data_IF_643911831085
#
_entry.id   IF_643911831085
#
_cell.length_a   1.000
_cell.length_b   1.000
_cell.length_c   1.000
_cell.angle_alpha   90.00
_cell.angle_beta   90.00
_cell.angle_gamma   90.00
#
_symmetry.space_group_name_H-M   'P 1'
#
loop_
_entity.id
_entity.type
_entity.pdbx_description
1 polymer ?
#
# COMPACT_ATOMS: atom_id res chain seq x y z
N UNK A 1 22.56 0.65 24.62
CA UNK A 1 21.74 -0.24 23.58
C UNK A 1 20.73 0.69 22.01
N UNK A 2 21.77 0.24 20.72
CA UNK A 2 22.01 0.85 19.49
C UNK A 2 20.90 0.42 18.71
N UNK A 3 19.39 0.36 19.14
CA UNK A 3 18.08 -0.15 18.85
C UNK A 3 18.13 0.28 17.20
N UNK A 4 18.01 1.53 16.82
CA UNK A 4 17.75 2.32 16.52
C UNK A 4 19.08 2.80 14.60
N UNK A 5 20.22 1.63 14.26
CA UNK A 5 21.21 2.47 13.59
C UNK A 5 21.76 1.34 12.75
N UNK A 6 21.40 0.12 12.50
CA UNK A 6 22.56 -0.43 11.53
C UNK A 6 21.51 -0.90 10.63
N UNK A 7 22.06 0.22 9.98
CA UNK A 7 21.77 -0.23 8.35
C UNK A 7 22.42 -1.65 7.56
N UNK A 8 21.64 -2.79 7.19
CA UNK A 8 22.18 -3.65 7.48
C UNK A 8 22.53 -3.45 5.44
N UNK A 9 21.86 -2.92 4.54
CA UNK A 9 22.65 -3.04 3.13
C UNK A 9 22.55 -4.23 2.22
N UNK A 10 22.35 -5.39 2.58
CA UNK A 10 22.09 -6.27 1.54
C UNK A 10 21.52 -6.70 0.64
N UNK A 11 21.57 -7.23 0.09
CA UNK A 11 21.18 -7.69 -1.56
C UNK A 11 20.42 -8.61 -1.31
N UNK A 12 18.77 -9.39 -1.87
CA UNK A 12 18.58 -10.44 -1.64
C UNK A 12 19.67 -11.56 -1.43
N UNK A 13 19.37 -12.81 -1.07
CA UNK A 13 20.38 -13.79 -1.40
C UNK A 13 19.18 -14.55 -2.57
N UNK A 14 20.37 -15.35 -3.15
CA UNK A 14 19.72 -16.51 -4.15
C UNK A 14 18.86 -17.01 -3.53
N UNK A 15 18.61 -17.79 -2.69
CA UNK A 15 17.47 -18.20 -1.84
C UNK A 15 16.57 -18.08 -1.80
N UNK A 16 16.74 -16.32 -1.69
CA UNK A 16 15.31 -15.54 -1.34
C UNK A 16 14.75 -15.30 -2.32
N UNK A 17 15.20 -15.02 -3.37
CA UNK A 17 14.84 -14.73 -4.94
C UNK A 17 13.94 -16.23 -5.16
N UNK A 18 14.49 -16.75 -5.00
CA UNK A 18 14.14 -18.81 -5.39
C UNK A 18 12.77 -19.01 -4.73
N UNK A 19 12.69 -18.55 -3.37
CA UNK A 19 11.78 -18.92 -2.24
C UNK A 19 10.45 -17.70 -2.74
N UNK A 20 10.71 -16.36 -3.52
CA UNK A 20 10.08 -15.65 -3.86
C UNK A 20 9.48 -15.72 -5.23
N UNK A 21 10.06 -16.07 -5.87
CA UNK A 21 9.87 -16.73 -7.44
C UNK A 21 8.94 -18.08 -7.14
N UNK A 22 8.54 -18.75 -6.47
CA UNK A 22 7.80 -19.84 -6.49
C UNK A 22 6.76 -19.88 -5.68
N UNK A 23 7.18 -19.12 -4.33
CA UNK A 23 5.47 -18.02 -4.33
C UNK A 23 4.83 -17.71 -5.34
N UNK A 24 5.48 -16.85 -5.85
CA UNK A 24 4.71 -15.43 -7.22
C UNK A 24 4.12 -16.98 -8.10
N UNK A 25 4.78 -17.64 -8.13
CA UNK A 25 3.92 -19.16 -9.47
C UNK A 25 3.43 -19.41 -9.09
N UNK A 26 3.14 -20.02 -7.35
CA UNK A 26 2.18 -20.60 -6.76
C UNK A 26 0.78 -19.91 -6.71
N UNK A 27 1.01 -18.43 -6.37
CA UNK A 27 -0.15 -17.62 -6.76
C UNK A 27 -0.76 -17.73 -7.48
N UNK A 28 0.15 -17.36 -8.60
CA UNK A 28 -0.23 -17.08 -10.11
C UNK A 28 -1.27 -18.39 -10.47
N UNK A 29 -0.55 -19.61 -11.04
CA UNK A 29 -1.04 -21.05 -10.96
C UNK A 29 -2.24 -20.85 -9.80
N UNK A 30 -2.70 -20.99 -8.77
CA UNK A 30 -3.57 -20.89 -8.15
C UNK A 30 -4.73 -20.02 -8.44
N UNK A 31 -4.65 -18.45 -8.85
CA UNK A 31 -5.06 -17.80 -9.19
C UNK A 31 -5.60 -17.98 -10.57
N UNK A 32 -4.99 -18.57 -11.57
CA UNK A 32 -5.41 -18.91 -12.31
C UNK A 32 -6.45 -20.09 -12.72
N UNK A 33 -5.94 -21.18 -11.95
CA UNK A 33 -7.34 -22.27 -11.79
C UNK A 33 -8.59 -22.06 -10.76
N UNK A 34 -8.37 -20.69 -9.72
CA UNK A 34 -9.38 -21.20 -8.98
C UNK A 34 -10.11 -19.37 -8.73
N UNK A 35 -9.74 -18.19 -9.76
CA UNK A 35 -10.21 -17.35 -9.37
C UNK A 35 -10.68 -17.14 -10.68
N UNK A 36 -12.40 -16.83 -10.83
CA UNK A 36 -12.84 -16.07 -12.03
C UNK A 36 -12.35 -14.89 -11.98
N UNK A 37 -12.34 -14.45 -13.25
CA UNK A 37 -12.40 -12.63 -13.55
C UNK A 37 -14.50 -12.42 -13.29
N UNK A 38 -13.92 -11.16 -12.95
CA UNK A 38 -15.50 -10.47 -12.67
C UNK A 38 -15.92 -10.11 -14.04
N UNK A 39 -17.35 -10.57 -13.59
CA UNK A 39 -18.10 -10.63 -14.64
C UNK A 39 -18.91 -9.05 -15.20
N UNK A 40 -18.96 -8.55 -14.09
CA UNK A 40 -19.55 -6.66 -14.35
C UNK A 40 -18.80 -6.22 -15.62
N UNK A 41 -19.43 -5.25 -16.12
CA UNK A 41 -19.03 -4.71 -16.92
C UNK A 41 -18.26 -5.23 -18.38
N UNK A 42 -18.28 -6.58 -18.58
CA UNK A 42 -17.64 -7.02 -19.09
C UNK A 42 -16.36 -7.66 -18.81
N UNK A 43 -15.66 -8.12 -17.73
CA UNK A 43 -14.88 -7.65 -17.36
C UNK A 43 -13.82 -6.05 -17.06
N UNK A 44 -14.62 -4.99 -17.32
CA UNK A 44 -13.81 -3.92 -17.15
C UNK A 44 -14.29 -3.38 -15.52
N UNK A 45 -15.25 -4.21 -14.54
CA UNK A 45 -15.34 -4.43 -13.50
C UNK A 45 -16.32 -2.48 -13.17
N UNK A 46 -15.87 -1.88 -12.04
CA UNK A 46 -16.31 -0.71 -11.75
C UNK A 46 -15.03 0.56 -12.41
N UNK A 47 -14.35 1.20 -11.61
CA UNK A 47 -13.62 2.52 -12.21
C UNK A 47 -12.53 1.96 -13.86
N UNK A 48 -12.85 0.60 -14.04
CA UNK A 48 -12.06 -0.12 -15.04
C UNK A 48 -12.51 0.38 -16.54
N UNK A 49 -13.81 1.03 -16.46
CA UNK A 49 -14.46 0.93 -17.49
C UNK A 49 -13.54 2.37 -18.11
N UNK A 50 -13.11 3.34 -17.73
CA UNK A 50 -12.61 4.10 -17.86
C UNK A 50 -11.45 4.12 -18.22
N UNK A 51 -10.61 3.35 -17.88
CA UNK A 51 -9.23 3.07 -18.47
C UNK A 51 -9.33 1.67 -19.49
N UNK A 52 -10.23 0.82 -19.58
CA UNK A 52 -10.36 0.12 -20.86
C UNK A 52 -10.56 1.35 -22.33
N UNK A 53 -11.54 2.17 -21.78
CA UNK A 53 -11.86 3.17 -23.13
C UNK A 53 -10.43 3.85 -23.49
N UNK A 54 -9.83 4.56 -22.35
CA UNK A 54 -8.61 4.72 -22.37
C UNK A 54 -7.92 4.63 -23.21
N UNK A 55 -7.29 3.09 -22.89
CA UNK A 55 -6.29 2.52 -23.90
C UNK A 55 -7.14 1.88 -25.36
N UNK A 56 -8.23 1.83 -25.51
CA UNK A 56 -9.22 1.78 -27.07
C UNK A 56 -8.78 2.86 -27.42
N UNK A 57 -9.35 4.18 -26.53
CA UNK A 57 -8.53 5.50 -27.45
C UNK A 57 -7.43 5.82 -28.16
N UNK A 58 -5.93 5.16 -27.27
CA UNK A 58 -4.61 4.94 -27.84
C UNK A 58 -4.34 3.75 -29.00
N UNK A 59 -4.98 2.95 -28.50
CA UNK A 59 -5.60 1.64 -30.22
C UNK A 59 -5.77 2.61 -31.08
N UNK A 60 -7.22 3.31 -31.49
CA UNK A 60 -7.11 3.57 -32.37
C UNK A 60 -6.55 5.08 -33.14
N UNK A 61 -5.24 5.69 -31.84
CA UNK A 61 -4.88 6.74 -32.05
C UNK A 61 -5.78 8.16 -31.93
N UNK A 62 -6.41 7.86 -31.20
CA UNK A 62 -7.57 9.24 -30.27
C UNK A 62 -7.26 9.49 -29.47
N UNK A 63 -7.37 11.19 -29.12
CA UNK A 63 -7.19 11.75 -27.93
C UNK A 63 -8.11 10.60 -26.58
N UNK A 64 -7.87 10.29 -25.61
CA UNK A 64 -8.14 9.75 -25.05
C UNK A 64 -9.07 10.86 -23.83
N UNK A 65 -10.32 9.99 -23.64
CA UNK A 65 -11.60 10.77 -23.00
C UNK A 65 -12.43 9.96 -22.20
N UNK A 66 -12.36 10.56 -20.78
CA UNK A 66 -13.00 9.43 -19.66
C UNK A 66 -13.41 10.95 -19.18
N UNK A 67 -14.14 10.23 -17.89
CA UNK A 67 -14.30 11.18 -16.85
C UNK A 67 -13.50 11.52 -15.60
N UNK A 68 -13.24 12.14 -15.27
CA UNK A 68 -12.49 12.94 -13.93
C UNK A 68 -12.42 12.20 -12.64
N UNK A 69 -11.58 11.50 -12.13
CA UNK A 69 -9.90 11.55 -12.43
C UNK A 69 -9.19 10.76 -13.25
N UNK A 70 -9.95 9.34 -13.21
CA UNK A 70 -9.73 8.57 -13.83
C UNK A 70 -9.00 8.65 -15.49
N UNK A 71 -9.45 9.43 -16.36
CA UNK A 71 -8.67 10.11 -17.26
C UNK A 71 -7.48 10.60 -17.31
N UNK A 72 -7.05 10.99 -15.88
CA UNK A 72 -5.13 11.43 -15.55
C UNK A 72 -4.66 10.15 -15.47
N UNK A 73 -5.20 8.91 -15.83
CA UNK A 73 -4.24 8.10 -15.80
C UNK A 73 -3.99 7.35 -16.66
N UNK A 74 -2.95 7.74 -17.31
CA UNK A 74 -3.18 7.13 -18.94
C UNK A 74 -1.76 6.09 -19.04
N UNK A 75 -1.07 6.02 -18.10
CA UNK A 75 0.08 5.23 -18.45
C UNK A 75 -0.04 3.34 -18.07
N UNK A 76 -0.93 3.00 -17.36
CA UNK A 76 -1.32 1.60 -17.79
C UNK A 76 -2.34 1.47 -18.42
N UNK A 77 -3.47 2.30 -19.35
CA UNK A 77 -4.32 1.59 -20.38
C UNK A 77 -3.31 2.22 -21.29
N UNK A 78 -2.24 3.05 -22.00
CA UNK A 78 -1.12 3.44 -23.07
C UNK A 78 -0.96 1.64 -23.08
N UNK A 79 0.46 1.25 -21.88
CA UNK A 79 0.83 0.12 -22.16
C UNK A 79 -0.40 -1.20 -22.57
N UNK A 80 -1.47 -1.04 -22.44
CA UNK A 80 -2.23 -1.88 -22.67
C UNK A 80 -2.53 -2.28 -24.32
N UNK A 81 -2.59 -0.86 -24.21
CA UNK A 81 -3.12 -0.78 -25.78
C UNK A 81 -1.75 -1.41 -26.64
N UNK A 82 -0.82 -0.85 -26.13
CA UNK A 82 0.89 -1.56 -27.32
C UNK A 82 0.50 -3.02 -26.94
N UNK A 83 0.27 -3.89 -25.68
CA UNK A 83 0.67 -5.14 -25.25
C UNK A 83 -0.30 -5.99 -26.11
N UNK A 84 -1.87 -5.36 -26.38
CA UNK A 84 -2.78 -6.03 -27.25
C UNK A 84 -4.08 -5.21 -27.67
N UNK A 85 -3.73 -4.66 -29.00
CA UNK A 85 -4.48 -3.42 -28.84
C UNK A 85 -5.27 -3.55 -29.86
N UNK A 86 -5.86 -4.89 -30.08
CA UNK A 86 -7.20 -5.52 -30.53
C UNK A 86 -8.26 -6.50 -29.33
N UNK A 87 -7.26 -7.25 -28.36
CA UNK A 87 -7.97 -7.23 -27.29
C UNK A 87 -7.41 -6.41 -25.60
N UNK A 88 -8.02 -5.29 -25.33
CA UNK A 88 -7.57 -4.37 -24.40
C UNK A 88 -7.57 -5.33 -23.35
N UNK A 89 -8.43 -5.83 -22.66
CA UNK A 89 -8.70 -6.94 -21.55
C UNK A 89 -7.88 -7.55 -21.23
N UNK A 90 -7.60 -8.64 -22.18
CA UNK A 90 -6.01 -9.08 -22.18
C UNK A 90 -5.20 -8.46 -22.03
N UNK A 91 -4.60 -7.22 -22.67
CA UNK A 91 -3.36 -6.15 -23.06
C UNK A 91 -3.43 -5.69 -21.48
N UNK A 92 -4.44 -5.37 -20.50
CA UNK A 92 -4.75 -5.16 -19.36
C UNK A 92 -3.98 -6.64 -17.94
N UNK A 93 -4.89 -7.76 -18.45
CA UNK A 93 -4.25 -8.95 -17.86
C UNK A 93 -2.68 -8.43 -17.85
N UNK A 94 -2.01 -8.84 -19.14
CA UNK A 94 -0.55 -8.92 -19.07
C UNK A 94 0.24 -8.16 -18.09
N UNK A 95 -0.27 -6.53 -18.52
CA UNK A 95 0.36 -5.45 -17.99
C UNK A 95 0.37 -5.57 -16.32
N UNK A 96 -0.76 -5.90 -15.49
CA UNK A 96 -0.87 -5.97 -14.09
C UNK A 96 -0.76 -7.09 -13.85
N UNK A 97 -0.94 -8.12 -14.17
CA UNK A 97 -0.06 -9.77 -13.91
C UNK A 97 1.18 -9.60 -13.85
N UNK A 98 1.93 -9.08 -14.53
CA UNK A 98 3.43 -8.92 -15.08
C UNK A 98 3.87 -7.93 -13.40
N UNK A 99 3.29 -6.84 -13.69
CA UNK A 99 3.59 -5.64 -12.65
C UNK A 99 3.02 -6.22 -11.16
N UNK A 100 2.32 -6.80 -10.82
CA UNK A 100 1.48 -7.71 -9.68
C UNK A 100 2.83 -8.93 -9.46
N UNK A 101 3.64 -9.55 -10.53
CA UNK A 101 4.67 -10.81 -10.08
C UNK A 101 6.21 -9.85 -9.46
N UNK A 102 5.93 -8.54 -10.31
CA UNK A 102 7.69 -7.47 -9.94
C UNK A 102 7.13 -7.05 -8.26
N UNK A 103 6.47 -7.05 -7.95
CA UNK A 103 6.34 -6.31 -6.32
C UNK A 103 6.70 -6.91 -5.25
N UNK A 104 6.01 -8.43 -5.31
CA UNK A 104 6.74 -9.11 -4.14
C UNK A 104 9.11 -9.09 -4.19
N UNK A 105 9.34 -8.73 -5.27
CA UNK A 105 10.44 -8.81 -5.75
C UNK A 105 11.20 -7.36 -5.08
N UNK A 106 10.10 -6.46 -5.57
CA UNK A 106 10.45 -5.02 -4.98
C UNK A 106 10.70 -4.76 -3.52
N UNK A 107 9.09 -5.52 -2.78
CA UNK A 107 9.08 -5.38 -1.68
C UNK A 107 10.36 -6.09 -0.85
N UNK A 108 10.92 -7.29 -1.21
CA UNK A 108 11.60 -8.70 -0.93
C UNK A 108 13.43 -7.57 -0.93
N UNK A 109 13.39 -6.68 -1.85
CA UNK A 109 14.67 -5.74 -2.21
C UNK A 109 14.51 -4.95 -1.19
N UNK A 110 13.40 -3.94 -0.62
CA UNK A 110 13.12 -3.02 -0.17
C UNK A 110 13.06 -3.73 1.57
N UNK A 111 12.85 -4.56 1.95
CA UNK A 111 12.97 -4.93 2.92
C UNK A 111 14.53 -5.58 3.67
N UNK A 112 15.42 -5.74 2.70
CA UNK A 112 16.24 -6.21 2.19
C UNK A 112 17.54 -5.00 2.90
N UNK A 113 17.44 -3.94 2.76
CA UNK A 113 17.55 -2.81 3.20
C UNK A 113 17.80 -2.34 4.82
N UNK A 114 16.48 -3.31 4.99
CA UNK A 114 16.87 -2.95 6.78
C UNK A 114 16.72 -3.99 7.72
N UNK A 115 16.55 -5.53 6.88
CA UNK A 115 17.16 -6.95 7.91
C UNK A 115 17.87 -7.77 7.25
N UNK A 116 18.88 -8.24 8.72
CA UNK A 116 19.39 -9.02 8.48
C UNK A 116 18.70 -10.41 8.26
N UNK A 117 17.23 -10.86 8.44
CA UNK A 117 17.16 -12.25 8.95
C UNK A 117 16.60 -12.46 7.87
N UNK A 118 16.46 -13.57 7.52
CA UNK A 118 15.99 -14.02 6.15
C UNK A 118 14.25 -14.45 6.45
N UNK A 119 13.69 -14.59 7.33
CA UNK A 119 12.43 -14.52 8.00
C UNK A 119 11.79 -13.42 7.82
N UNK A 120 12.47 -11.99 8.47
CA UNK A 120 11.93 -10.72 8.31
C UNK A 120 11.66 -10.18 7.56
N UNK A 121 12.03 -11.17 5.95
CA UNK A 121 11.59 -10.06 4.42
C UNK A 121 10.69 -11.05 3.90
N UNK A 122 10.84 -12.75 3.95
CA UNK A 122 10.27 -13.48 3.70
C UNK A 122 8.82 -13.28 4.23
N UNK A 123 8.37 -13.32 5.31
CA UNK A 123 7.49 -13.65 5.93
C UNK A 123 6.73 -12.17 5.36
N UNK A 124 7.07 -11.05 5.19
CA UNK A 124 6.55 -9.99 4.97
C UNK A 124 6.21 -10.03 3.01
N UNK A 125 6.71 -11.06 2.73
CA UNK A 125 6.19 -11.04 1.16
C UNK A 125 5.04 -12.43 1.25
N UNK A 126 5.38 -13.16 1.81
CA UNK A 126 3.60 -13.95 1.85
C UNK A 126 2.70 -13.78 2.27
N UNK A 127 2.74 -12.60 3.19
CA UNK A 127 1.19 -11.78 3.99
C UNK A 127 1.44 -10.99 2.54
N UNK A 128 2.34 -10.03 1.94
CA UNK A 128 1.95 -9.15 0.64
C UNK A 128 1.30 -10.34 -0.05
N UNK A 129 1.62 -11.63 -0.82
CA UNK A 129 1.18 -12.40 -2.02
C UNK A 129 -0.23 -12.88 -1.75
N UNK A 130 -0.75 -13.80 -0.40
CA UNK A 130 -1.44 -14.13 0.18
C UNK A 130 -3.03 -13.19 0.16
N UNK A 131 -2.71 -11.93 0.41
CA UNK A 131 -3.85 -10.93 0.47
C UNK A 131 -4.68 -11.07 -0.56
N UNK A 132 -5.89 -11.13 -0.78
CA UNK A 132 -7.09 -11.07 -1.63
C UNK A 132 -7.18 -10.26 -2.50
N UNK A 133 -6.88 -8.70 -1.40
CA UNK A 133 -6.60 -7.06 -2.39
C UNK A 133 -5.19 -6.85 -2.85
N UNK A 134 -4.16 -7.80 -2.67
CA UNK A 134 -3.24 -7.20 -2.91
C UNK A 134 -3.11 -7.62 -4.63
N UNK A 135 -2.50 -6.63 -5.37
CA UNK A 135 -2.13 -6.56 -6.84
C UNK A 135 -1.77 -7.90 -7.45
N UNK A 136 -1.00 -8.62 -7.00
CA UNK A 136 -0.47 -9.98 -7.32
C UNK A 136 -2.06 -11.18 -7.17
N UNK A 137 -2.92 -10.91 -6.31
CA UNK A 137 -3.79 -11.62 -6.55
C UNK A 137 -5.03 -10.97 -7.86
N UNK A 138 -5.53 -9.87 -7.19
CA UNK A 138 -6.53 -9.00 -7.85
C UNK A 138 -6.42 -9.05 -8.87
N UNK A 139 -5.10 -8.76 -9.83
CA UNK A 139 -5.23 -8.27 -11.26
C UNK A 139 -5.90 -10.06 -11.89
N UNK A 140 -6.07 -11.37 -11.25
CA UNK A 140 -6.50 -12.03 -11.40
C UNK A 140 -8.48 -11.59 -11.81
N UNK A 141 -8.76 -11.23 -10.51
CA UNK A 141 -10.16 -10.78 -10.91
C UNK A 141 -10.43 -9.88 -11.17
N UNK A 142 -9.85 -8.54 -11.30
CA UNK A 142 -10.03 -8.02 -11.85
C UNK A 142 -8.84 -6.92 -12.90
N UNK A 143 -8.70 -7.07 -13.84
CA UNK A 143 -7.49 -6.98 -14.28
C UNK A 143 -7.60 -5.56 -14.42
N UNK A 144 -8.71 -4.55 -14.94
CA UNK A 144 -8.63 -3.67 -15.56
C UNK A 144 -8.33 -2.46 -14.28
N UNK A 145 -7.16 -2.17 -13.62
CA UNK A 145 -6.75 -1.08 -13.07
C UNK A 145 -5.51 -0.74 -12.90
N UNK A 146 -5.00 0.59 -12.55
CA UNK A 146 -3.99 1.47 -12.40
C UNK A 146 -2.68 0.92 -10.93
N UNK A 147 -3.62 0.41 -10.44
CA UNK A 147 -2.81 0.02 -8.65
C UNK A 147 -1.46 -0.77 -8.97
N UNK A 148 -1.28 -1.84 -9.86
CA UNK A 148 -0.11 -3.27 -9.59
C UNK A 148 0.98 -1.86 -10.10
N UNK A 149 0.81 -1.13 -11.13
CA UNK A 149 2.22 -0.59 -11.62
C UNK A 149 2.35 0.71 -10.82
N UNK A 150 1.56 1.24 -10.39
CA UNK A 150 1.56 2.18 -9.72
C UNK A 150 2.68 1.76 -8.07
N UNK A 151 1.77 0.71 -7.38
CA UNK A 151 2.80 0.09 -6.47
C UNK A 151 4.04 0.08 -6.52
N UNK A 152 4.23 -0.79 -7.25
CA UNK A 152 5.36 -1.10 -8.80
C UNK A 152 6.43 -0.11 -8.42
N UNK A 153 5.94 1.10 -8.95
CA UNK A 153 7.07 2.26 -8.80
C UNK A 153 6.97 2.79 -8.13
N UNK A 154 6.16 2.98 -6.92
CA UNK A 154 6.58 3.19 -5.87
C UNK A 154 6.79 2.76 -4.90
N UNK A 155 7.14 1.37 -4.92
CA UNK A 155 8.39 0.36 -3.94
C UNK A 155 9.64 0.86 -4.56
N UNK A 156 9.96 0.92 -6.31
CA UNK A 156 10.93 1.27 -6.91
C UNK A 156 11.59 2.74 -6.52
N UNK A 157 10.98 3.66 -6.30
CA UNK A 157 10.52 4.99 -5.90
C UNK A 157 11.53 5.24 -4.35
N UNK A 158 10.58 4.13 -3.69
CA UNK A 158 11.28 4.55 -2.10
C UNK A 158 12.52 3.84 -1.90
N UNK A 159 13.27 2.87 -2.98
CA UNK A 159 14.13 2.84 -2.71
C UNK A 159 15.10 3.26 -2.96
N UNK A 160 14.67 4.05 -4.17
CA UNK A 160 15.69 5.53 -4.88
C UNK A 160 16.18 6.34 -3.71
N UNK A 161 14.65 6.73 -2.92
CA UNK A 161 15.07 7.82 -2.14
C UNK A 161 16.20 7.33 -0.88
N UNK A 162 15.76 6.07 -0.51
CA UNK A 162 16.67 5.48 0.15
C UNK A 162 17.66 5.27 0.12
N UNK A 163 18.67 5.28 -1.03
CA UNK A 163 19.79 5.62 -1.52
C UNK A 163 20.76 7.05 -1.59
N UNK A 164 19.62 7.41 -1.99
CA UNK A 164 20.46 9.47 -1.44
C UNK A 164 20.06 9.70 -0.42
N UNK A 165 19.06 8.83 0.54
CA UNK A 165 19.80 9.22 2.12
C UNK A 165 20.09 8.49 2.75
N UNK A 166 20.89 7.67 2.31
CA UNK A 166 21.58 6.38 2.85
C UNK A 166 23.20 7.01 2.46
N UNK A 167 23.52 7.59 1.27
CA UNK A 167 24.36 7.84 0.69
C UNK A 167 25.44 6.88 0.17
N UNK A 168 24.72 5.98 -0.20
CA UNK A 168 25.27 4.40 -0.34
C UNK A 168 25.48 4.42 -1.83
N UNK A 169 25.61 5.45 -3.01
CA UNK A 169 26.20 5.75 -3.98
C UNK A 169 26.05 7.13 -4.63
N UNK A 170 25.57 6.90 -6.35
CA UNK A 170 26.08 8.50 -6.90
C UNK A 170 24.50 9.03 -6.69
N UNK A 171 24.28 10.41 -5.48
CA UNK A 171 23.78 11.11 -5.18
C UNK A 171 22.96 11.30 -6.50
N UNK A 172 23.88 12.02 -7.07
CA UNK A 172 23.30 13.35 -8.35
C UNK A 172 22.24 12.07 -9.24
N UNK A 173 23.40 10.65 -9.16
CA UNK A 173 22.49 10.17 -10.54
C UNK A 173 21.20 9.06 -10.09
N UNK A 174 21.15 9.25 -8.70
CA UNK A 174 19.93 9.06 -7.94
C UNK A 174 18.58 9.89 -8.01
N UNK A 175 19.36 11.49 -8.07
CA UNK A 175 18.00 12.33 -8.01
C UNK A 175 18.01 12.19 -9.33
N UNK A 176 18.54 12.17 -10.08
CA UNK A 176 18.52 12.19 -11.79
C UNK A 176 17.38 10.93 -12.20
N UNK A 177 17.43 9.66 -12.12
CA UNK A 177 16.56 8.66 -11.93
C UNK A 177 15.44 8.54 -11.01
N UNK A 178 15.56 9.17 -9.69
CA UNK A 178 14.45 9.48 -9.07
C UNK A 178 13.00 10.46 -9.65
N UNK A 179 13.75 11.70 -10.59
CA UNK A 179 12.91 12.46 -11.17
C UNK A 179 12.60 11.81 -12.10
N UNK A 180 12.66 11.29 -13.13
CA UNK A 180 12.66 10.34 -14.26
C UNK A 180 11.37 9.51 -14.04
N UNK A 181 11.72 8.43 -12.48
CA UNK A 181 10.54 7.76 -12.10
C UNK A 181 9.37 8.39 -11.92
N UNK A 182 9.68 9.67 -10.72
CA UNK A 182 8.36 10.26 -10.68
C UNK A 182 7.74 10.70 -11.71
N UNK A 183 8.64 11.36 -12.60
CA UNK A 183 7.73 11.87 -13.63
C UNK A 183 7.09 10.97 -14.29
N UNK A 184 7.26 9.38 -14.82
CA UNK A 184 6.82 8.80 -15.46
C UNK A 184 5.61 7.73 -14.53
N UNK A 185 5.36 8.01 -13.22
CA UNK A 185 4.71 7.70 -11.99
C UNK A 185 3.42 7.91 -12.48
N UNK A 186 3.52 9.74 -12.70
CA UNK A 186 1.93 10.29 -11.75
C UNK A 186 1.56 10.01 -13.33
N UNK A 187 1.74 9.49 -14.56
CA UNK A 187 1.18 8.99 -16.21
C UNK A 187 0.39 7.98 -15.45
N UNK A 188 0.69 7.12 -14.29
CA UNK A 188 0.14 5.88 -13.73
C UNK A 188 -0.66 6.23 -12.89
N UNK A 189 -0.46 7.00 -11.60
CA UNK A 189 -1.18 7.66 -11.27
C UNK A 189 -0.42 8.48 -10.15
N UNK A 190 -1.23 9.37 -9.66
CA UNK A 190 -0.55 10.59 -8.79
C UNK A 190 -0.37 10.48 -7.33
N UNK A 191 -0.71 9.00 -7.33
CA UNK A 191 0.01 8.49 -5.84
C UNK A 191 1.96 8.27 -6.39
N UNK A 192 2.39 8.54 -7.50
CA UNK A 192 3.72 8.10 -7.80
C UNK A 192 4.68 9.71 -7.46
N UNK A 193 3.72 10.93 -6.76
CA UNK A 193 4.17 11.64 -6.23
C UNK A 193 4.52 11.80 -4.85
N UNK A 194 4.36 10.85 -4.16
CA UNK A 194 4.10 10.56 -2.83
C UNK A 194 5.40 10.53 -2.50
N UNK A 195 6.02 10.11 -3.03
CA UNK A 195 8.00 9.74 -2.50
C UNK A 195 8.63 10.75 -2.75
N UNK A 196 8.47 11.73 -3.43
CA UNK A 196 9.12 13.12 -4.13
C UNK A 196 8.84 13.94 -2.61
N UNK A 197 7.35 14.10 -2.60
CA UNK A 197 6.85 14.27 -1.32
C UNK A 197 7.49 14.61 -0.19
N UNK A 198 7.65 13.15 0.32
CA UNK A 198 8.51 12.42 1.46
C UNK A 198 10.22 12.95 1.32
N UNK A 199 10.57 13.40 -0.11
CA UNK A 199 11.85 13.35 -0.05
C UNK A 199 11.75 14.89 0.61
N UNK A 200 10.97 15.89 -0.08
CA UNK A 200 10.94 17.10 0.69
C UNK A 200 10.84 17.22 1.98
N UNK A 201 9.59 16.86 2.65
CA UNK A 201 9.45 16.40 4.20
C UNK A 201 10.55 16.36 4.65
N UNK A 202 11.43 15.50 4.40
CA UNK A 202 12.04 14.58 5.13
C UNK A 202 13.72 15.69 5.01
N UNK A 203 13.61 16.40 4.33
CA UNK A 203 14.72 17.62 3.73
C UNK A 203 13.96 18.72 4.83
N UNK A 204 13.11 18.94 5.34
CA UNK A 204 12.92 19.78 6.50
C UNK A 204 13.57 20.18 7.64
N UNK A 205 14.04 20.65 8.23
CA UNK A 205 15.04 20.96 9.40
C UNK A 205 13.88 22.14 10.20
N UNK A 206 13.75 22.19 11.32
CA UNK A 206 12.98 22.98 12.30
C UNK A 206 13.40 23.38 13.25
N UNK A 207 14.20 24.62 12.79
CA UNK A 207 14.79 25.25 14.57
C UNK A 207 14.14 25.97 15.52
N UNK A 208 14.23 26.19 16.80
CA UNK A 208 13.13 26.73 17.37
C UNK A 208 13.99 28.20 17.03
N UNK A 209 13.13 29.20 16.77
CA UNK A 209 14.00 30.90 17.06
C UNK A 209 14.42 31.32 18.30
N UNK A 210 15.33 31.68 18.21
CA UNK A 210 16.21 32.34 19.20
C UNK A 210 15.43 33.67 19.80
N UNK A 211 15.27 33.22 21.07
CA UNK A 211 13.96 34.20 21.97
C UNK A 211 14.48 35.73 21.80
N UNK A 212 16.28 35.53 21.55
CA UNK A 212 16.93 36.89 22.08
C UNK A 212 17.10 37.70 20.74
N UNK A 213 16.28 37.15 19.84
CA UNK A 213 16.48 38.24 18.42
C UNK A 213 15.03 38.96 17.90
N UNK A 214 13.82 38.61 18.74
CA UNK A 214 12.69 39.06 18.51
C UNK A 214 12.05 39.31 19.54
N UNK A 215 11.79 40.71 19.02
CA UNK A 215 10.91 41.79 20.10
C UNK A 215 9.55 41.53 19.77
N UNK A 216 9.05 40.53 18.97
CA UNK A 216 7.54 40.63 18.95
C UNK A 216 7.68 39.19 19.68
N UNK A 217 6.93 38.54 20.57
CA UNK A 217 6.43 37.19 21.62
C UNK A 217 5.65 36.25 20.36
N UNK A 218 4.82 37.15 19.37
CA UNK A 218 4.22 35.82 18.73
C UNK A 218 5.26 34.79 17.38
N UNK A 219 5.99 35.38 16.75
CA UNK A 219 6.42 35.69 15.94
C UNK A 219 8.25 34.49 16.81
N UNK A 220 8.37 34.33 18.51
CA UNK A 220 9.45 33.67 18.65
C UNK A 220 8.87 32.32 18.96
N UNK A 221 7.39 31.85 19.04
CA UNK A 221 6.87 30.97 19.02
C UNK A 221 6.72 29.97 17.39
N UNK A 222 6.70 30.61 16.68
CA UNK A 222 6.73 30.08 15.15
C UNK A 222 8.11 29.40 14.79
N UNK A 223 7.85 28.29 14.82
CA UNK A 223 9.27 27.42 14.01
C UNK A 223 9.83 28.18 13.12
N UNK A 224 11.17 27.82 12.78
CA UNK A 224 11.65 28.30 11.37
C UNK A 224 11.59 27.76 10.99
N UNK A 225 11.33 26.78 9.61
CA UNK A 225 11.40 25.90 8.71
C UNK A 225 12.58 26.20 7.65
N UNK A 226 13.35 25.57 7.35
CA UNK A 226 14.53 25.70 6.67
C UNK A 226 14.85 24.22 6.10
N UNK A 227 14.94 24.24 4.77
CA UNK A 227 15.49 23.22 4.03
C UNK A 227 16.73 22.88 3.69
N UNK A 228 17.34 21.82 4.48
CA UNK A 228 18.50 21.29 4.26
C UNK A 228 19.09 20.96 3.21
N UNK A 229 18.17 20.04 2.17
CA UNK A 229 18.64 19.99 1.23
C UNK A 229 17.71 20.23 0.25
N UNK A 230 17.51 21.48 -0.86
CA UNK A 230 17.21 21.68 -1.99
C UNK A 230 16.57 20.57 -3.11
N UNK A 231 17.58 19.92 -3.55
CA UNK A 231 17.69 18.70 -4.30
C UNK A 231 16.50 17.94 -3.78
N UNK A 232 15.45 17.78 -3.04
CA UNK A 232 13.82 16.92 -3.34
C UNK A 232 13.32 18.10 -3.82
N UNK A 233 13.14 19.20 -4.48
CA UNK A 233 12.03 19.76 -5.22
C UNK A 233 12.31 19.16 -6.71
N UNK A 234 13.44 18.70 -6.88
CA UNK A 234 13.74 18.57 -8.74
C UNK A 234 12.51 16.91 -9.01
N UNK A 235 12.12 16.36 -8.33
CA UNK A 235 11.69 15.20 -8.44
C UNK A 235 10.26 15.63 -8.08
N UNK A 236 9.83 15.99 -7.19
CA UNK A 236 8.58 17.11 -6.99
C UNK A 236 7.89 17.85 -8.92
N UNK A 237 8.86 18.76 -8.95
CA UNK A 237 8.92 19.45 -9.86
C UNK A 237 8.30 18.54 -11.08
N UNK A 238 9.33 17.71 -11.03
CA UNK A 238 9.26 16.81 -12.43
C UNK A 238 7.92 16.16 -12.65
N UNK A 239 6.99 15.57 -11.65
CA UNK A 239 5.94 14.96 -11.45
C UNK A 239 4.79 15.71 -11.66
N UNK A 240 4.61 17.17 -10.97
CA UNK A 240 4.05 18.33 -11.54
C UNK A 240 4.07 18.86 -12.63
N UNK A 241 5.63 18.43 -13.33
CA UNK A 241 5.25 18.81 -14.95
C UNK A 241 4.46 17.37 -15.87
N UNK A 242 4.67 16.57 -15.15
CA UNK A 242 4.55 15.07 -15.76
C UNK A 242 2.62 15.03 -15.62
N UNK A 243 2.03 16.10 -14.37
CA UNK A 243 0.56 16.00 -14.05
C UNK A 243 0.14 17.12 -15.26
N UNK A 244 0.67 18.17 -15.15
CA UNK A 244 0.09 19.39 -16.50
C UNK A 244 0.55 18.65 -17.52
N UNK A 245 1.34 17.53 -18.30
CA UNK A 245 1.33 17.19 -19.51
C UNK A 245 0.46 16.58 -19.83
N UNK A 246 0.40 15.50 -18.83
CA UNK A 246 -1.53 14.91 -18.84
C UNK A 246 -2.85 16.00 -19.09
N UNK A 247 -2.61 16.82 -17.95
CA UNK A 247 -3.29 17.57 -18.77
C UNK A 247 -4.03 18.17 -20.26
N UNK A 248 -3.14 18.07 -20.37
CA UNK A 248 -2.94 18.67 -22.09
C UNK A 248 -2.75 17.44 -23.49
N UNK A 249 -2.70 16.17 -22.93
CA UNK A 249 -2.87 14.86 -23.36
C UNK A 249 -4.12 14.08 -23.70
N UNK A 250 -5.51 14.72 -22.69
CA UNK A 250 -6.44 14.06 -22.78
C UNK A 250 -7.87 15.08 -22.60
N UNK A 251 -9.15 14.33 -22.81
CA UNK A 251 -9.86 15.17 -22.86
C UNK A 251 -11.00 14.67 -21.42
N UNK A 252 -11.18 15.70 -21.06
CA UNK A 252 -12.17 15.10 -19.38
C UNK A 252 -13.71 15.37 -20.50
N UNK A 253 -14.41 14.36 -19.95
CA UNK A 253 -15.93 14.48 -19.89
C UNK A 253 -16.61 14.61 -18.48
N UNK A 254 -16.06 15.70 -17.45
CA UNK A 254 -16.31 15.59 -16.48
C UNK A 254 -15.64 16.88 -15.35
N UNK A 255 -16.37 17.62 -14.83
CA UNK A 255 -16.30 19.02 -13.53
C UNK A 255 -16.14 18.15 -12.58
N UNK A 256 -15.13 17.05 -12.34
CA UNK A 256 -14.39 16.37 -11.24
C UNK A 256 -13.61 17.68 -10.34
N UNK A 257 -13.77 17.78 -9.32
CA UNK A 257 -12.72 18.42 -8.33
C UNK A 257 -12.20 17.59 -7.23
N UNK A 258 -10.62 17.56 -7.37
CA UNK A 258 -9.82 16.77 -6.41
C UNK A 258 -10.40 17.69 -4.86
N UNK A 259 -10.26 18.63 -5.31
CA UNK A 259 -10.51 18.84 -3.55
C UNK A 259 -11.97 18.65 -2.83
N UNK A 260 -13.21 19.11 -3.99
CA UNK A 260 -14.27 18.76 -3.16
C UNK A 260 -14.63 17.58 -2.54
N UNK A 261 -13.88 16.12 -3.63
CA UNK A 261 -14.01 15.30 -3.47
C UNK A 261 -13.21 14.39 -2.04
N UNK A 262 -11.91 14.82 -1.91
CA UNK A 262 -11.04 14.67 -0.87
C UNK A 262 -12.13 15.36 0.47
N UNK A 263 -12.47 16.40 0.49
CA UNK A 263 -13.87 16.62 1.44
C UNK A 263 -14.90 16.08 1.61
N UNK A 264 -15.46 15.65 0.72
CA UNK A 264 -16.71 14.70 0.53
C UNK A 264 -16.02 13.74 1.21
N UNK A 265 -14.88 12.84 0.94
CA UNK A 265 -14.79 11.57 1.75
C UNK A 265 -14.46 11.80 3.09
N UNK A 266 -13.70 12.92 3.37
CA UNK A 266 -13.26 13.23 4.65
C UNK A 266 -14.47 13.43 5.64
N UNK A 267 -15.90 14.07 5.36
CA UNK A 267 -16.83 14.16 5.51
C UNK A 267 -17.66 12.88 5.61
N UNK A 268 -17.85 11.85 4.86
CA UNK A 268 -18.58 10.89 4.49
C UNK A 268 -17.80 9.59 5.76
N UNK A 269 -16.08 9.44 5.24
CA UNK A 269 -15.99 8.02 6.19
C UNK A 269 -15.61 8.18 7.26
N UNK A 270 -16.22 7.35 8.18
CA UNK A 270 -16.31 7.22 9.36
C UNK A 270 -15.59 6.41 9.95
N UNK A 271 -14.99 7.30 11.63
CA UNK A 271 -13.66 6.64 12.19
C UNK A 271 -13.85 4.91 12.09
N UNK A 272 -14.91 4.40 11.98
CA UNK A 272 -15.36 2.79 12.50
C UNK A 272 -14.17 2.24 11.25
N UNK A 273 -15.06 2.83 9.94
CA UNK A 273 -14.89 2.39 8.46
C UNK A 273 -13.80 2.64 8.55
N UNK A 274 -12.73 3.70 8.77
CA UNK A 274 -11.45 3.79 8.42
C UNK A 274 -10.27 2.91 9.39
N UNK A 275 -11.05 3.03 10.52
CA UNK A 275 -9.85 2.07 11.37
C UNK A 275 -10.15 0.37 10.95
N UNK A 276 -11.47 0.02 10.86
CA UNK A 276 -12.16 -1.46 10.23
C UNK A 276 -11.13 -1.73 8.83
N UNK A 277 -10.64 -0.81 7.58
CA UNK A 277 -9.98 -0.65 6.83
C UNK A 277 -8.42 -0.94 6.71
N UNK A 278 -7.77 -0.63 7.84
CA UNK A 278 -6.83 -0.83 8.43
C UNK A 278 -6.54 -2.50 8.81
N UNK A 279 -7.50 -2.77 9.44
CA UNK A 279 -7.24 -4.46 9.99
C UNK A 279 -8.16 -5.22 8.90
N UNK A 280 -8.41 -4.81 7.53
CA UNK A 280 -8.93 -5.76 6.93
C UNK A 280 -7.48 -5.55 6.63
N UNK A 281 -7.28 -4.24 5.71
CA UNK A 281 -5.22 -4.53 4.80
C UNK A 281 -4.37 -5.24 5.15
N UNK A 282 -4.12 -5.23 6.90
CA UNK A 282 -2.88 -5.56 7.31
C UNK A 282 -3.47 -7.18 7.67
N UNK A 283 -4.42 -7.06 8.40
CA UNK A 283 -4.98 -8.54 9.44
C UNK A 283 -4.41 -8.41 10.87
N UNK A 284 -4.69 -9.17 11.50
CA UNK A 284 -4.02 -9.44 12.57
C UNK A 284 -3.20 -9.50 13.41
N UNK A 285 -1.44 -9.72 12.01
CA UNK A 285 -0.39 -9.33 12.24
C UNK A 285 -0.33 -7.61 12.93
N UNK A 286 -1.09 -7.34 12.86
CA UNK A 286 -1.52 -5.47 12.93
C UNK A 286 -1.50 -5.43 14.89
N UNK A 287 -1.60 -6.29 15.22
CA UNK A 287 -2.40 -6.70 16.36
C UNK A 287 -0.93 -6.52 17.29
N UNK A 288 0.10 -6.77 16.56
CA UNK A 288 1.85 -6.60 16.87
C UNK A 288 1.98 -4.81 17.42
N UNK A 289 1.30 -4.74 16.61
CA UNK A 289 2.01 -2.98 16.29
C UNK A 289 1.06 -2.22 17.33
N UNK A 290 -0.34 -2.44 17.37
CA UNK A 290 -1.26 -1.86 18.19
C UNK A 290 -0.89 -2.27 19.37
N UNK A 291 -0.38 -3.24 20.00
CA UNK A 291 -0.39 -3.72 21.40
C UNK A 291 0.67 -2.77 22.10
N UNK A 292 2.20 -2.91 21.23
CA UNK A 292 3.34 -2.45 21.14
C UNK A 292 3.76 -0.93 20.66
N UNK A 293 2.52 -0.16 20.31
CA UNK A 293 2.46 1.00 20.23
C UNK A 293 3.15 2.07 20.22
N UNK A 294 4.12 1.71 21.92
CA UNK A 294 5.29 2.83 22.09
C UNK A 294 6.93 2.29 21.43
N UNK A 295 6.77 0.95 21.01
CA UNK A 295 7.80 0.71 19.74
C UNK A 295 7.76 1.09 18.41
N UNK A 296 6.19 1.26 17.79
CA UNK A 296 5.75 2.05 16.59
C UNK A 296 6.56 3.21 16.79
N UNK A 297 5.75 4.28 17.66
CA UNK A 297 6.19 5.41 17.94
C UNK A 297 7.55 5.63 18.02
N UNK A 298 8.76 5.02 18.63
CA UNK A 298 10.00 4.96 18.86
C UNK A 298 10.55 5.33 17.09
N UNK A 299 10.50 3.92 16.43
CA UNK A 299 11.10 3.60 14.92
C UNK A 299 10.87 4.63 14.49
N UNK A 300 9.26 5.15 14.34
CA UNK A 300 8.88 6.48 13.39
C UNK A 300 9.20 7.63 13.74
N UNK A 301 9.94 7.92 14.94
CA UNK A 301 10.25 9.43 15.90
C UNK A 301 11.65 9.50 15.25
N UNK A 302 12.03 7.91 14.79
CA UNK A 302 13.60 7.85 14.53
C UNK A 302 13.96 7.24 12.88
N UNK A 303 12.74 7.46 12.15
CA UNK A 303 12.57 7.12 10.83
C UNK A 303 11.98 7.90 10.29
N UNK A 304 12.34 9.60 9.80
CA UNK A 304 11.42 10.24 8.98
C UNK A 304 10.40 10.32 7.93
N UNK A 305 11.94 9.67 7.21
CA UNK A 305 11.20 8.68 5.79
C UNK A 305 10.02 8.20 5.88
N UNK A 306 9.79 6.58 6.89
CA UNK A 306 8.95 6.14 7.12
C UNK A 306 7.70 7.06 7.42
N UNK A 307 7.67 7.64 9.03
CA UNK A 307 7.04 8.58 9.24
C UNK A 307 5.78 9.34 8.07
N UNK A 308 6.87 10.21 7.80
CA UNK A 308 6.58 10.81 6.32
C UNK A 308 5.37 10.24 5.45
N UNK A 309 5.94 8.99 5.05
CA UNK A 309 5.32 8.11 3.78
C UNK A 309 3.95 7.65 4.23
N UNK A 310 3.91 7.08 6.30
CA UNK A 310 3.03 6.54 6.41
C UNK A 310 1.84 7.60 6.81
N UNK A 311 2.12 8.80 6.95
CA UNK A 311 1.38 9.97 7.28
C UNK A 311 0.69 10.30 6.13
N UNK A 312 1.33 10.33 4.86
CA UNK A 312 0.90 10.52 3.48
C UNK A 312 -0.51 9.62 3.39
N UNK A 313 0.33 7.96 3.01
CA UNK A 313 -0.56 7.12 2.72
C UNK A 313 -1.76 7.18 4.10
N UNK A 314 -1.72 7.58 5.05
CA UNK A 314 -2.97 7.50 6.01
C UNK A 314 -4.12 8.33 5.56
N UNK A 315 -3.49 9.45 5.41
CA UNK A 315 -4.56 10.88 5.04
C UNK A 315 -5.28 10.66 3.29
N UNK A 316 -4.33 9.81 2.42
CA UNK A 316 -4.72 9.21 1.57
C UNK A 316 -5.86 8.00 1.38
N UNK A 317 -5.95 7.41 2.60
CA UNK A 317 -6.52 6.34 2.37
C UNK A 317 -8.06 7.28 3.21
N UNK A 318 -7.76 8.64 4.28
CA UNK A 318 -8.61 9.14 4.58
C UNK A 318 -9.68 9.86 3.76
N UNK A 319 -8.91 10.61 2.69
CA UNK A 319 -9.46 11.31 1.81
C UNK A 319 -9.72 11.10 0.55
N UNK A 320 -9.28 9.94 0.38
CA UNK A 320 -9.52 9.23 -0.99
C UNK A 320 -10.38 8.57 -1.27
N UNK A 321 -10.89 7.75 -2.59
CA UNK A 321 -11.83 7.15 -2.89
C UNK A 321 -12.57 5.79 -1.50
N UNK A 322 -13.91 4.84 -2.05
CA UNK A 322 -14.70 4.34 -1.50
C UNK A 322 -13.68 2.78 -1.19
N UNK A 323 -12.28 2.21 -1.54
CA UNK A 323 -11.52 1.30 -1.50
C UNK A 323 -10.56 1.72 -0.58
N UNK A 324 -10.87 2.13 0.85
CA UNK A 324 -10.04 2.55 1.88
C UNK A 324 -8.75 1.71 2.40
N UNK A 325 -9.26 0.12 2.82
CA UNK A 325 -8.56 -0.78 2.62
C UNK A 325 -7.09 -0.41 1.43
N UNK A 326 -7.70 -0.99 0.18
CA UNK A 326 -6.99 -0.85 -0.65
C UNK A 326 -5.84 0.35 -0.70
N UNK A 327 -6.18 1.84 -0.20
CA UNK A 327 -5.62 2.71 -0.27
C UNK A 327 -4.38 2.81 0.96
N UNK A 328 -4.94 2.12 2.15
CA UNK A 328 -3.90 2.33 3.23
C UNK A 328 -2.99 1.28 3.14
N UNK A 329 -3.27 -0.22 1.98
CA UNK A 329 -2.51 -1.55 2.08
C UNK A 329 -1.42 -0.81 1.11
N UNK A 330 -1.08 0.20 0.61
CA UNK A 330 -0.02 0.99 -0.27
C UNK A 330 0.96 0.91 0.86
N UNK A 331 0.19 1.57 2.30
CA UNK A 331 1.61 1.98 3.26
C UNK A 331 2.42 0.15 3.90
N UNK A 332 2.17 -0.70 2.99
CA UNK A 332 2.80 -2.10 3.57
C UNK A 332 4.17 -2.10 4.06
N UNK A 333 5.13 -1.10 2.71
CA UNK A 333 6.40 -1.14 2.59
C UNK A 333 6.85 -0.59 4.31
N UNK A 334 6.42 0.42 5.03
CA UNK A 334 6.66 0.44 6.15
C UNK A 334 6.08 -0.29 7.14
N UNK A 335 4.47 -0.44 7.34
CA UNK A 335 3.86 -1.11 8.01
C UNK A 335 4.52 -2.51 8.09
N UNK A 336 5.27 -3.58 7.44
CA UNK A 336 5.47 -4.52 7.22
C UNK A 336 7.16 -4.83 8.10
N UNK A 337 7.98 -3.55 8.07
CA UNK A 337 8.96 -3.00 8.92
C UNK A 337 8.65 -2.96 9.82
N UNK A 338 7.71 -2.50 10.52
CA UNK A 338 6.95 -1.88 11.71
C UNK A 338 6.35 -3.32 12.57
N UNK A 339 5.99 -4.29 11.86
CA UNK A 339 5.69 -5.53 12.41
C UNK A 339 6.87 -6.42 12.69
N UNK A 340 7.32 -6.76 11.71
CA UNK A 340 8.81 -7.59 11.70
C UNK A 340 9.57 -7.34 12.66
N UNK A 341 10.16 -5.41 12.81
CA UNK A 341 10.78 -5.29 13.69
C UNK A 341 10.08 -5.28 14.98
N UNK A 342 8.93 -5.08 15.58
CA UNK A 342 8.60 -5.21 16.91
C UNK A 342 8.66 -6.80 17.14
N UNK A 343 8.20 -7.81 16.25
CA UNK A 343 7.78 -9.10 16.24
C UNK A 343 9.36 -9.33 16.60
N UNK A 344 9.98 -9.28 16.30
CA UNK A 344 11.66 -9.59 16.54
C UNK A 344 12.20 -8.98 17.92
N UNK A 345 11.84 -7.73 18.63
CA UNK A 345 12.07 -7.53 19.84
C UNK A 345 11.53 -8.60 20.54
N UNK A 346 10.19 -8.69 20.39
CA UNK A 346 9.81 -9.00 21.19
C UNK A 346 9.36 -10.72 21.39
N UNK A 347 10.20 -11.76 20.62
CA UNK A 347 10.12 -12.58 20.44
C UNK A 347 8.65 -12.97 20.40
N UNK A 348 8.18 -12.40 19.24
CA UNK A 348 6.42 -12.87 18.73
C UNK A 348 6.20 -14.42 18.70
N UNK A 349 7.02 -14.63 18.04
CA UNK A 349 7.33 -15.66 17.09
C UNK A 349 7.49 -16.98 18.14
N UNK A 350 8.62 -16.98 19.18
CA UNK A 350 8.82 -17.81 19.98
C UNK A 350 7.88 -19.04 20.49
N UNK A 351 7.08 -18.37 20.59
CA UNK A 351 5.47 -18.23 21.81
C UNK A 351 4.53 -19.11 20.63
N UNK A 352 5.16 -20.39 20.55
CA UNK A 352 3.53 -21.58 19.57
C UNK A 352 2.51 -21.03 19.69
N UNK A 353 1.85 -20.78 20.69
CA UNK A 353 0.58 -20.18 21.04
C UNK A 353 0.27 -19.34 20.51
N UNK A 354 1.06 -18.00 20.46
CA UNK A 354 0.89 -16.62 19.69
C UNK A 354 1.11 -16.66 18.46
N UNK A 355 1.83 -17.63 17.60
CA UNK A 355 2.71 -17.58 16.41
C UNK A 355 1.18 -18.60 15.82
N UNK A 356 0.65 -19.57 16.30
CA UNK A 356 -0.59 -20.22 15.18
C UNK A 356 -1.56 -19.41 15.69
N UNK A 357 -2.09 -19.37 16.50
CA UNK A 357 -3.29 -17.89 16.82
C UNK A 357 -2.94 -16.94 15.87
N UNK A 358 -1.98 -16.21 15.54
CA UNK A 358 -2.06 -14.87 14.56
C UNK A 358 -2.10 -15.68 12.90
N UNK A 359 -1.23 -16.96 13.06
CA UNK A 359 -1.46 -17.26 11.84
C UNK A 359 -2.48 -18.38 11.06
N UNK A 360 -3.49 -18.34 12.32
CA UNK A 360 -4.65 -18.87 11.95
C UNK A 360 -5.62 -18.01 11.33
N UNK A 361 -5.76 -16.86 12.27
CA UNK A 361 -6.83 -15.45 12.06
C UNK A 361 -6.15 -14.92 10.63
N UNK A 362 -4.46 -14.81 10.64
CA UNK A 362 -4.43 -14.13 9.08
C UNK A 362 -4.57 -14.44 8.00
N UNK A 363 -4.69 -16.30 7.77
CA UNK A 363 -4.99 -16.92 6.87
C UNK A 363 -6.71 -16.46 6.71
N UNK A 364 -7.68 -16.58 7.35
CA UNK A 364 -8.61 -16.25 7.25
C UNK A 364 -8.93 -14.65 6.97
N UNK A 365 -8.28 -13.89 7.64
CA UNK A 365 -8.19 -12.34 6.71
C UNK A 365 -7.78 -12.39 5.22
N UNK A 366 -6.81 -12.87 5.39
CA UNK A 366 -6.20 -12.95 3.87
C UNK A 366 -6.85 -13.81 2.96
N UNK A 367 -7.96 -14.45 3.12
CA UNK A 367 -8.69 -15.29 2.38
C UNK A 367 -7.78 -16.26 1.49
N UNK A 368 -7.16 -17.04 2.24
CA UNK A 368 -5.55 -17.53 1.79
C UNK A 368 -6.22 -18.99 0.76
N UNK A 369 -7.47 -19.61 1.33
CA UNK A 369 -8.04 -20.68 0.64
C UNK A 369 -9.42 -20.28 -0.34
N UNK A 370 -9.68 -18.91 -0.43
CA UNK A 370 -11.12 -18.62 -1.48
C UNK A 370 -10.58 -17.67 -2.51
N UNK A 371 -11.80 -17.98 -2.63
CA UNK A 371 -11.75 -17.17 -4.38
C UNK A 371 -12.38 -15.55 -4.00
N UNK A 372 -12.21 -14.61 -4.76
CA UNK A 372 -13.04 -13.26 -4.53
C UNK A 372 -14.14 -13.75 -5.22
N UNK A 373 -15.55 -13.66 -4.77
CA UNK A 373 -16.90 -13.67 -5.58
C UNK A 373 -16.67 -12.94 -6.71
N UNK A 374 -18.06 -13.48 -7.55
CA UNK A 374 -18.01 -12.32 -8.79
C UNK A 374 -19.15 -11.31 -7.85
N UNK A 375 -19.60 -10.70 -8.99
CA UNK A 375 -20.42 -9.16 -9.02
C UNK A 375 -21.54 -8.41 -9.67
N UNK A 376 -22.60 -8.44 -9.96
CA UNK A 376 -23.19 -8.60 -9.00
C UNK A 376 -23.75 -10.53 -8.74
N UNK A 377 -23.74 -10.87 -7.59
CA UNK A 377 -24.23 -12.23 -7.37
C UNK A 377 -25.52 -12.25 -6.42
N UNK A 378 -26.32 -13.44 -6.23
CA UNK A 378 -27.60 -13.63 -5.48
C UNK A 378 -27.69 -14.18 -4.03
N UNK A 379 -25.90 -14.42 -3.90
CA UNK A 379 -25.81 -14.76 -2.61
C UNK A 379 -26.08 -14.22 -1.27
N UNK A 380 -26.54 -14.65 -0.19
CA UNK A 380 -27.23 -13.57 0.59
C UNK A 380 -26.10 -13.54 1.55
N UNK A 381 -25.74 -12.06 2.38
CA UNK A 381 -24.58 -11.75 3.01
C UNK A 381 -24.53 -12.34 4.77
N UNK A 382 -23.36 -13.09 4.05
CA UNK A 382 -23.05 -14.10 5.51
C UNK A 382 -22.04 -13.42 6.92
N UNK A 383 -22.48 -13.73 7.87
CA UNK A 383 -21.94 -13.75 9.39
C UNK A 383 -20.17 -13.99 9.22
N UNK A 384 -19.68 -12.74 9.18
CA UNK A 384 -18.02 -12.56 9.06
C UNK A 384 -17.40 -12.85 10.21
N UNK A 385 -16.25 -13.60 10.22
CA UNK A 385 -15.56 -13.93 11.13
C UNK A 385 -13.96 -13.34 10.73
N UNK A 386 -13.45 -11.64 11.18
CA UNK A 386 -12.85 -11.12 10.14
C UNK A 386 -12.69 -10.88 8.86
N UNK A 387 -12.93 -12.04 7.85
CA UNK A 387 -14.00 -11.76 6.65
C UNK A 387 -14.38 -12.98 6.82
N UNK A 388 -15.23 -12.64 5.47
CA UNK A 388 -16.48 -14.10 5.38
C UNK A 388 -15.77 -15.48 4.81
N UNK A 389 -16.04 -16.29 5.16
CA UNK A 389 -15.57 -17.35 4.86
C UNK A 389 -16.52 -18.22 3.76
N UNK A 390 -15.67 -18.58 2.70
CA UNK A 390 -16.23 -19.56 1.61
C UNK A 390 -16.68 -18.48 0.38
N UNK A 391 -16.92 -18.63 -0.27
CA UNK A 391 -17.01 -18.04 -1.87
C UNK A 391 -18.18 -17.49 -2.21
N UNK A 392 -19.62 -18.20 -1.75
CA UNK A 392 -21.30 -17.91 -1.54
C UNK A 392 -21.40 -16.51 -1.22
N UNK A 393 -20.87 -15.27 -0.82
CA UNK A 393 -21.32 -13.92 -0.38
C UNK A 393 -20.81 -13.08 -1.42
N UNK A 394 -21.82 -11.90 -1.00
CA UNK A 394 -21.78 -10.75 -1.92
C UNK A 394 -20.34 -10.29 -1.34
N UNK A 395 -19.65 -9.96 -3.24
CA UNK A 395 -18.06 -9.01 -2.87
C UNK A 395 -18.04 -8.05 -2.39
N UNK A 396 -19.55 -6.89 -2.22
CA UNK A 396 -19.43 -5.68 -1.89
C UNK A 396 -18.99 -5.81 0.14
N UNK A 397 -19.70 -6.86 0.79
CA UNK A 397 -19.32 -7.74 2.06
C UNK A 397 -17.66 -7.54 1.94
N UNK A 398 -16.73 -7.95 1.37
CA UNK A 398 -15.52 -8.10 1.56
C UNK A 398 -14.97 -6.50 1.69
N UNK A 399 -15.37 -5.38 1.43
CA UNK A 399 -15.27 -4.00 1.73
C UNK A 399 -15.56 -3.13 2.91
N UNK A 400 -15.18 -2.25 3.44
CA UNK A 400 -15.39 -1.52 4.58
C UNK A 400 -16.39 -0.65 4.23
N UNK A 401 -16.81 -0.01 2.73
CA UNK A 401 -17.66 1.33 2.83
C UNK A 401 -19.10 0.29 1.65
N UNK A 402 -18.69 -0.53 1.41
CA UNK A 402 -19.39 -1.10 -0.14
C UNK A 402 -20.49 -2.46 0.85
N UNK A 403 -20.24 -2.67 2.30
CA UNK A 403 -20.86 -3.67 2.45
C UNK A 403 -21.72 -3.82 3.27
N UNK A 404 -22.66 -4.65 3.71
CA UNK A 404 -23.51 -4.80 4.54
C UNK A 404 -23.38 -3.91 6.19
N UNK A 405 -24.12 -3.40 6.55
CA UNK A 405 -23.24 -2.40 7.99
C UNK A 405 -23.35 -3.24 8.61
N UNK A 406 -24.11 -4.46 8.98
CA UNK A 406 -24.18 -5.54 9.82
C UNK A 406 -23.43 -6.37 10.07
N UNK A 407 -22.49 -6.94 8.28
CA UNK A 407 -21.41 -7.72 8.14
C UNK A 407 -20.52 -7.19 8.88
N UNK A 408 -19.87 -5.62 8.55
CA UNK A 408 -18.84 -4.76 8.91
C UNK A 408 -18.89 -4.34 10.13
N UNK A 409 -19.73 -3.98 10.88
CA UNK A 409 -19.54 -4.33 12.28
C UNK A 409 -19.50 -5.28 13.14
N UNK A 410 -20.29 -6.84 12.78
CA UNK A 410 -19.26 -7.95 12.83
C UNK A 410 -18.30 -8.20 12.84
N UNK A 411 -17.50 -8.05 11.42
CA UNK A 411 -16.12 -8.41 11.26
C UNK A 411 -15.77 -7.45 12.17
N UNK A 412 -15.81 -6.20 12.36
CA UNK A 412 -14.93 -5.48 13.32
C UNK A 412 -14.56 -5.54 14.85
N UNK A 413 -16.28 -5.64 15.16
CA UNK A 413 -16.16 -6.53 16.36
C UNK A 413 -15.17 -7.99 16.68
N UNK A 414 -15.02 -8.64 15.42
CA UNK A 414 -14.23 -9.53 15.69
C UNK A 414 -13.14 -9.55 15.60
N UNK A 415 -12.27 -8.54 14.88
CA UNK A 415 -10.99 -8.03 15.34
C UNK A 415 -11.01 -7.60 16.89
N UNK A 416 -11.63 -6.54 17.13
CA UNK A 416 -11.40 -6.14 18.75
C UNK A 416 -11.43 -7.67 19.48
N UNK A 417 -12.14 -8.26 19.57
CA UNK A 417 -12.22 -9.44 20.42
C UNK A 417 -10.92 -10.36 19.85
N UNK A 418 -11.03 -10.51 18.83
CA UNK A 418 -9.22 -11.18 18.63
C UNK A 418 -8.28 -9.95 18.81
N UNK A 419 -8.32 -9.05 19.16
CA UNK A 419 -7.11 -8.56 19.51
C UNK A 419 -7.23 -8.92 21.34
N UNK A 420 -8.19 -8.51 21.85
CA UNK A 420 -8.11 -8.57 23.10
C UNK A 420 -7.68 -10.13 23.84
N UNK A 421 -8.48 -11.25 23.45
CA UNK A 421 -7.72 -12.31 23.38
C UNK A 421 -6.14 -12.51 23.03
N UNK A 422 -5.38 -11.86 22.15
CA UNK A 422 -4.37 -11.62 21.38
C UNK A 422 -3.06 -11.12 22.93
N UNK A 423 -3.53 -9.69 23.57
CA UNK A 423 -3.52 -9.25 24.44
C UNK A 423 -3.44 -10.07 25.68
N UNK A 424 -4.47 -10.66 25.76
CA UNK A 424 -4.36 -11.61 27.36
C UNK A 424 -3.14 -12.40 27.16
N UNK A 425 -3.40 -13.67 25.98
CA UNK A 425 -2.02 -14.68 25.61
C UNK A 425 -0.73 -13.91 25.83
N UNK A 426 -0.55 -13.06 25.21
CA UNK A 426 0.86 -12.04 25.53
C UNK A 426 1.15 -12.10 26.52
N UNK A 427 0.59 -10.63 27.38
CA UNK A 427 0.54 -10.67 28.78
C UNK A 427 0.50 -11.85 30.06
N UNK A 428 -0.37 -12.58 29.52
CA UNK A 428 0.32 -14.17 30.36
C UNK A 428 1.77 -14.56 30.40
N UNK A 429 2.40 -15.02 28.89
CA UNK A 429 3.52 -15.65 28.41
C UNK A 429 4.61 -14.54 28.93
N UNK A 430 4.39 -13.31 29.00
CA UNK A 430 5.24 -12.41 29.46
C UNK A 430 5.38 -12.45 31.28
N UNK A 431 4.12 -12.27 31.65
CA UNK A 431 4.34 -12.71 32.91
C UNK A 431 4.74 -14.05 33.98
N UNK A 432 4.79 -15.07 33.15
CA UNK A 432 5.46 -16.27 33.60
C UNK A 432 7.18 -16.23 32.95
N UNK A 433 7.20 -15.64 32.00
CA UNK A 433 8.59 -15.40 31.65
C UNK A 433 9.48 -15.16 32.60
N UNK A 434 9.08 -13.65 33.20
CA UNK A 434 9.75 -12.99 34.68
C UNK A 434 9.52 -14.17 35.91
N UNK A 435 8.85 -14.88 35.74
CA UNK A 435 9.02 -15.40 36.96
C UNK A 435 10.14 -16.94 36.76
N UNK A 436 10.57 -16.86 35.59
CA UNK A 436 11.38 -18.30 35.62
C UNK A 436 13.02 -17.56 35.63
N UNK A 437 13.37 -16.82 35.51
CA UNK A 437 14.53 -15.79 35.73
C UNK A 437 14.67 -15.66 37.03
#
# INVERSE_FOLDING_TARGET
MSIFGQKVGRFPTGLEIIITALLVIAVNVLSYHFQNEITYNEGSGFDGVEYHKIAEDFAKGNTPTARAPFVYRVGTPFLASIVSPDDILYGFRIVNITAGSLIPFALLFWLSLYFKNIYHRIIPVFLFAGAWHSPLRLSWFYPVHSDPVSVLLTLILLIVLYNIFSNSGNKKFSIILFSILTFISVFVREIGLIPALVFILASISVSKRDNNLTKNKLLSYLPIIKFTDKSGLIPFLSGIAGIIIIRFLVESSSSYSFVNSAFSWIYRKSLFMYLHSWLLAFGPVLFIVIYKWKYAYIYMKNNKLSAYFMILIAILGLAGGSDTERLVYWSMPVVYIMIMRIASEFDVFKSKLIFWYLTVLQIINMRLFWATPDYPNDFPSKISFLTPIGSDFPLLDLWTWHGDLKVNLISFAGYIISFLVFAGIVHYTDKNSSKKL
#
